data_IF_435715213660
#
_entry.id   IF_435715213660
#
_cell.length_a   1.000
_cell.length_b   1.000
_cell.length_c   1.000
_cell.angle_alpha   90.00
_cell.angle_beta   90.00
_cell.angle_gamma   90.00
#
_symmetry.space_group_name_H-M   'P 1'
#
loop_
_entity.id
_entity.type
_entity.pdbx_description
1 polymer ?
#
# COMPACT_ATOMS: atom_id res chain seq x y z
N UNK A 1 7.79 -3.44 -8.62
CA UNK A 1 7.83 -3.85 -10.31
C UNK A 1 6.28 -2.89 -10.38
N UNK A 2 6.37 -2.68 -11.18
CA UNK A 2 4.91 -1.94 -12.21
C UNK A 2 4.32 -3.00 -13.32
N UNK A 3 3.04 -2.55 -13.60
CA UNK A 3 2.34 -3.18 -14.57
C UNK A 3 2.46 -3.00 -15.51
N UNK A 4 2.13 -3.48 -16.84
CA UNK A 4 2.19 -3.07 -17.79
C UNK A 4 0.71 -2.31 -18.16
N UNK A 5 0.68 -1.79 -19.61
CA UNK A 5 -0.41 -1.38 -20.33
C UNK A 5 -1.56 -2.39 -20.18
N UNK A 6 -1.73 -3.53 -20.77
CA UNK A 6 -2.84 -4.68 -20.51
C UNK A 6 -3.01 -4.80 -19.38
N UNK A 7 -1.90 -4.96 -18.18
CA UNK A 7 -2.28 -5.41 -16.74
C UNK A 7 -2.86 -4.11 -16.48
N UNK A 8 -2.67 -3.34 -16.34
CA UNK A 8 -3.24 -2.32 -16.20
C UNK A 8 -4.39 -1.71 -16.36
N UNK A 9 -5.17 -2.19 -17.91
CA UNK A 9 -6.12 -1.90 -18.22
C UNK A 9 -7.07 -3.27 -17.73
N UNK A 10 -6.83 -4.32 -17.24
CA UNK A 10 -7.26 -4.94 -16.47
C UNK A 10 -7.78 -4.78 -14.99
N UNK A 11 -6.55 -4.46 -14.39
CA UNK A 11 -7.09 -3.88 -13.25
C UNK A 11 -7.74 -3.14 -12.99
N UNK A 12 -7.80 -2.21 -13.79
CA UNK A 12 -8.89 -0.84 -13.98
C UNK A 12 -10.31 -0.99 -14.02
N UNK A 13 -10.50 -2.23 -15.09
CA UNK A 13 -11.83 -3.04 -15.17
C UNK A 13 -12.26 -3.58 -13.86
N UNK A 14 -11.43 -4.44 -13.69
CA UNK A 14 -11.84 -5.34 -12.51
C UNK A 14 -12.52 -4.31 -10.94
N UNK A 15 -11.60 -3.35 -10.79
CA UNK A 15 -11.81 -2.65 -9.74
C UNK A 15 -12.85 -1.59 -10.26
N UNK A 16 -13.29 -1.08 -11.43
CA UNK A 16 -14.59 -0.08 -11.78
C UNK A 16 -15.64 -1.09 -11.51
N UNK A 17 -15.92 -2.17 -11.89
CA UNK A 17 -17.26 -2.80 -11.94
C UNK A 17 -17.27 -3.66 -10.39
N UNK A 18 -16.01 -3.33 -9.28
CA UNK A 18 -16.72 -3.72 -8.23
C UNK A 18 -16.81 -2.63 -7.33
N UNK A 19 -16.10 -1.08 -7.74
CA UNK A 19 -16.75 0.35 -6.79
C UNK A 19 -18.29 0.36 -7.33
N UNK A 20 -19.21 0.37 -8.63
CA UNK A 20 -20.44 -0.12 -9.52
C UNK A 20 -21.16 -0.56 -8.38
N UNK A 21 -20.45 -1.98 -7.79
CA UNK A 21 -21.65 -2.45 -7.10
C UNK A 21 -21.36 -2.25 -5.70
N UNK A 22 -20.53 -1.16 -5.09
CA UNK A 22 -20.21 -1.37 -3.82
C UNK A 22 -21.48 0.15 -3.37
N UNK A 23 -21.66 -0.06 -2.37
CA UNK A 23 -22.67 1.17 -1.68
C UNK A 23 -21.67 1.97 -0.70
N UNK A 24 -20.38 1.45 -0.67
CA UNK A 24 -19.37 2.46 0.25
C UNK A 24 -18.18 1.61 0.30
N UNK A 25 -17.53 2.67 -0.05
CA UNK A 25 -15.64 2.89 0.12
C UNK A 25 -15.09 3.60 0.88
N UNK A 26 -13.77 2.36 1.68
CA UNK A 26 -13.75 2.68 2.56
C UNK A 26 -11.84 2.56 2.13
N UNK A 27 -11.17 3.71 2.10
CA UNK A 27 -9.94 3.75 1.95
C UNK A 27 -8.77 3.78 3.29
N UNK A 28 -7.89 2.97 3.62
CA UNK A 28 -7.23 2.76 4.55
C UNK A 28 -5.40 2.83 3.82
N UNK A 29 -4.80 4.49 4.21
CA UNK A 29 -3.80 4.80 4.10
C UNK A 29 -2.62 3.89 5.01
N UNK A 30 -2.08 2.76 5.00
CA UNK A 30 -1.05 2.73 5.76
C UNK A 30 -0.04 3.06 5.90
N UNK A 31 -0.05 4.24 6.85
CA UNK A 31 1.31 4.84 7.30
C UNK A 31 2.35 4.50 7.98
N UNK A 32 2.34 2.97 8.23
CA UNK A 32 3.17 2.36 8.98
C UNK A 32 4.57 2.02 8.23
N UNK A 33 5.39 2.35 9.63
CA UNK A 33 7.10 1.64 9.12
C UNK A 33 7.39 0.40 8.87
N UNK A 34 7.93 -0.12 8.05
CA UNK A 34 8.37 -1.51 8.04
C UNK A 34 8.80 -2.41 9.36
N UNK A 35 8.57 -3.37 9.20
CA UNK A 35 9.55 -4.15 10.89
C UNK A 35 11.17 -3.80 10.79
N UNK A 36 11.78 -3.83 9.07
CA UNK A 36 13.05 -3.91 9.14
C UNK A 36 13.29 -2.35 9.53
N UNK A 37 12.66 -0.99 8.93
CA UNK A 37 12.58 0.25 9.31
C UNK A 37 13.14 0.62 10.51
N UNK A 38 12.03 0.12 11.26
CA UNK A 38 11.76 0.41 12.89
C UNK A 38 12.54 -0.41 13.14
N UNK A 39 13.53 -1.48 12.71
CA UNK A 39 14.54 -2.14 13.76
C UNK A 39 16.02 -1.20 13.60
N UNK A 40 16.37 -0.65 12.33
CA UNK A 40 16.74 0.35 12.41
C UNK A 40 17.20 1.66 13.12
N UNK A 41 16.08 1.95 13.20
CA UNK A 41 15.64 3.52 13.97
C UNK A 41 15.71 3.00 15.48
N UNK A 42 15.71 2.08 15.57
CA UNK A 42 15.91 1.36 17.12
C UNK A 42 17.17 1.20 17.50
N UNK A 43 17.83 0.80 16.12
CA UNK A 43 19.37 0.42 16.85
C UNK A 43 20.09 1.80 16.98
N UNK A 44 19.43 2.84 16.00
CA UNK A 44 20.60 4.05 15.95
C UNK A 44 19.88 5.01 17.21
N UNK A 45 18.88 4.92 17.90
CA UNK A 45 18.10 5.34 18.86
C UNK A 45 19.33 4.86 20.21
N UNK A 46 19.36 3.68 20.24
CA UNK A 46 20.31 3.17 21.08
C UNK A 46 21.86 3.32 21.16
N UNK A 47 22.02 4.17 19.80
CA UNK A 47 23.81 3.74 19.53
C UNK A 47 23.72 5.25 19.91
N UNK A 48 23.08 6.58 20.43
CA UNK A 48 22.99 7.44 20.40
C UNK A 48 22.60 8.40 21.51
N UNK A 49 21.56 7.15 22.33
CA UNK A 49 21.78 7.21 24.18
C UNK A 49 22.98 6.85 24.67
#
# INVERSE_FOLDING_TARGET
>A
MSLNRSEKEAVIGDVTSLAAKAQTLVLAEYRGITVADMTKLRNDARSKG
#
